data_IF_233584733280
#
_entry.id   IF_233584733280
#
_cell.length_a   1.000
_cell.length_b   1.000
_cell.length_c   1.000
_cell.angle_alpha   90.00
_cell.angle_beta   90.00
_cell.angle_gamma   90.00
#
_symmetry.space_group_name_H-M   'P 1'
#
loop_
_entity.id
_entity.type
_entity.pdbx_description
1 polymer ?
#
# COMPACT_ATOMS: atom_id res chain seq x y z
N UNK A 1 -13.62 -12.14 -2.85
CA UNK A 1 -12.38 -11.77 -1.06
C UNK A 1 -11.60 -10.79 -2.49
N UNK A 2 -11.09 -9.92 -1.24
CA UNK A 2 -10.00 -9.35 -1.35
C UNK A 2 -10.61 -7.86 -2.25
N UNK A 3 -10.97 -7.95 -3.31
CA UNK A 3 -11.24 -6.85 -4.40
C UNK A 3 -12.67 -6.83 -4.19
N UNK A 4 -13.10 -5.89 -3.67
CA UNK A 4 -14.53 -5.16 -3.80
C UNK A 4 -14.86 -5.16 -5.62
N UNK A 5 -16.22 -5.78 -5.45
CA UNK A 5 -16.58 -5.28 -7.29
C UNK A 5 -17.62 -4.43 -7.67
N UNK A 6 -17.29 -3.84 -8.77
CA UNK A 6 -17.12 -2.66 -9.32
C UNK A 6 -18.85 -2.25 -9.17
N UNK A 7 -19.47 -3.41 -9.52
CA UNK A 7 -20.90 -3.15 -8.80
C UNK A 7 -21.54 -4.31 -7.49
N UNK A 8 -22.43 -3.83 -7.00
CA UNK A 8 -22.57 -3.78 -5.51
C UNK A 8 -24.00 -5.16 -6.30
N UNK A 9 -23.10 -6.86 -6.42
CA UNK A 9 -23.54 -7.64 -6.86
C UNK A 9 -24.80 -8.32 -5.48
N UNK A 10 -24.86 -7.51 -4.12
CA UNK A 10 -25.36 -8.54 -3.08
C UNK A 10 -25.24 -9.38 -2.62
N UNK A 11 -23.86 -9.63 -2.88
CA UNK A 11 -22.98 -10.62 -1.88
C UNK A 11 -22.11 -10.19 -0.70
N UNK A 12 -21.93 -10.60 0.28
CA UNK A 12 -20.46 -10.68 1.15
C UNK A 12 -19.67 -10.20 0.46
N UNK A 13 -18.71 -8.95 1.32
CA UNK A 13 -17.44 -9.08 0.80
C UNK A 13 -16.45 -8.88 1.96
N UNK A 14 -15.40 -10.01 1.71
CA UNK A 14 -13.90 -9.95 2.93
C UNK A 14 -12.81 -9.52 2.46
N UNK A 15 -12.50 -8.44 2.80
CA UNK A 15 -11.17 -7.50 1.76
C UNK A 15 -10.28 -7.33 3.57
N UNK A 16 -9.35 -6.74 3.37
CA UNK A 16 -8.38 -6.09 4.25
C UNK A 16 -8.56 -4.74 4.62
N UNK A 17 -8.16 -4.36 5.70
CA UNK A 17 -8.28 -2.87 6.05
C UNK A 17 -7.46 -1.93 5.46
N UNK A 18 -7.29 -2.02 4.13
CA UNK A 18 -6.47 -1.21 3.39
C UNK A 18 -6.02 -0.08 3.66
N UNK A 19 -7.28 0.50 4.28
CA UNK A 19 -7.32 2.50 4.63
C UNK A 19 -6.33 2.36 5.52
N UNK A 20 -6.56 1.54 6.75
CA UNK A 20 -5.87 1.53 7.97
C UNK A 20 -4.72 0.73 7.89
N UNK A 21 -4.11 0.18 6.93
CA UNK A 21 -2.92 -0.56 6.57
C UNK A 21 -2.23 1.01 5.99
N UNK A 22 -3.09 2.34 5.23
CA UNK A 22 -2.15 3.13 4.39
C UNK A 22 -1.80 4.03 5.32
N UNK A 23 -3.01 4.05 6.38
CA UNK A 23 -2.75 5.56 7.59
C UNK A 23 -1.81 4.82 8.26
N UNK A 24 -1.60 3.35 8.85
CA UNK A 24 -0.23 3.12 9.28
C UNK A 24 0.96 2.90 9.14
N UNK A 25 0.83 2.81 7.87
CA UNK A 25 2.57 2.76 7.30
C UNK A 25 3.27 4.19 6.93
N UNK A 26 1.98 5.25 6.69
CA UNK A 26 2.00 6.82 6.48
C UNK A 26 2.77 7.31 7.62
N UNK A 27 1.78 6.89 8.98
CA UNK A 27 1.64 7.55 10.45
C UNK A 27 3.55 7.41 10.50
N UNK A 28 3.83 5.56 10.79
CA UNK A 28 5.09 5.06 10.86
C UNK A 28 6.21 6.04 10.46
N UNK A 29 5.69 6.63 9.59
CA UNK A 29 7.39 7.37 8.39
C UNK A 29 7.09 8.79 9.38
N UNK A 30 5.79 9.40 9.68
CA UNK A 30 5.18 10.46 10.31
C UNK A 30 6.23 10.41 11.74
N UNK A 31 6.08 9.67 12.35
CA UNK A 31 6.48 9.54 13.45
C UNK A 31 7.85 8.91 13.75
N UNK A 32 8.87 8.24 12.55
CA UNK A 32 10.06 8.69 12.49
C UNK A 32 10.79 10.26 12.13
N UNK A 33 10.25 10.66 12.00
CA UNK A 33 10.56 12.35 11.59
C UNK A 33 10.41 12.58 9.67
N UNK A 34 9.77 11.65 9.26
CA UNK A 34 9.43 11.96 7.19
C UNK A 34 8.55 13.33 7.60
N UNK A 35 9.07 14.62 6.90
CA UNK A 35 8.39 15.48 6.28
C UNK A 35 8.18 15.71 5.00
N UNK A 36 8.56 15.07 4.19
CA UNK A 36 8.64 15.16 2.78
C UNK A 36 7.92 13.96 2.37
N UNK A 37 7.19 12.81 2.30
CA UNK A 37 6.65 11.90 2.19
C UNK A 37 6.10 11.72 0.90
N UNK A 38 7.03 10.24 0.27
CA UNK A 38 6.14 10.06 -1.48
C UNK A 38 5.24 9.30 -1.38
N UNK A 39 4.41 9.32 -1.71
CA UNK A 39 3.39 7.62 -2.18
C UNK A 39 3.07 7.39 -3.48
N UNK A 40 3.37 5.60 -3.56
CA UNK A 40 3.01 5.33 -4.55
C UNK A 40 1.96 4.36 -5.16
N UNK A 41 0.70 4.95 -5.77
CA UNK A 41 -0.22 4.12 -5.67
C UNK A 41 0.02 3.65 -7.34
N UNK A 42 -1.92 2.74 -7.72
CA UNK A 42 -2.14 2.48 -8.99
C UNK A 42 -2.95 3.48 -9.32
N UNK A 43 -3.23 3.44 -10.69
CA UNK A 43 -4.62 4.34 -11.65
C UNK A 43 -5.88 3.28 -11.25
N UNK A 44 -5.35 1.85 -11.37
CA UNK A 44 -6.71 1.12 -11.21
C UNK A 44 -7.65 0.96 -10.19
N UNK A 45 -9.36 0.95 -10.79
CA UNK A 45 -10.36 1.39 -10.25
C UNK A 45 -10.78 0.13 -9.42
N UNK A 46 -11.01 0.31 -8.14
CA UNK A 46 -11.47 -0.83 -7.48
C UNK A 46 -10.19 -1.57 -7.11
N UNK A 47 -8.81 -1.15 -6.95
CA UNK A 47 -7.58 -1.79 -6.57
C UNK A 47 -7.47 -1.55 -5.27
N UNK A 48 -7.08 -2.23 -4.43
CA UNK A 48 -6.65 -2.54 -3.06
C UNK A 48 -6.09 -1.02 -2.64
N UNK A 49 -4.86 -0.84 -3.63
CA UNK A 49 -3.77 0.25 -3.95
C UNK A 49 -4.67 1.69 -3.38
N UNK A 50 -5.78 1.86 -4.07
CA UNK A 50 -6.16 3.35 -3.76
C UNK A 50 -7.28 3.48 -2.52
N UNK A 51 -7.39 2.76 -1.91
CA UNK A 51 -8.10 2.72 -0.71
C UNK A 51 -6.33 2.68 0.40
N UNK A 52 -5.33 2.41 -0.10
CA UNK A 52 -4.29 2.61 0.78
C UNK A 52 -3.73 3.93 0.72
N UNK A 53 -4.28 4.35 -0.43
CA UNK A 53 -3.75 5.90 -0.81
C UNK A 53 -4.65 6.66 -0.14
N UNK A 54 -5.84 7.07 0.23
CA UNK A 54 -6.52 7.34 0.87
C UNK A 54 -6.31 6.96 2.68
N UNK A 55 -5.50 6.09 3.04
CA UNK A 55 -4.91 5.75 4.22
C UNK A 55 -3.62 7.10 3.92
N UNK A 56 -3.20 6.90 2.96
CA UNK A 56 -2.02 7.81 3.71
C UNK A 56 -2.93 9.35 3.32
N UNK A 57 -3.37 9.40 2.81
CA UNK A 57 -3.91 10.70 2.42
C UNK A 57 -4.89 11.28 4.07
N UNK A 58 -5.38 10.86 4.68
CA UNK A 58 -5.61 10.60 6.23
C UNK A 58 -4.77 11.13 7.30
N UNK A 59 -3.77 10.09 6.64
CA UNK A 59 -2.63 10.25 7.90
C UNK A 59 -1.79 11.56 7.92
N UNK A 60 -2.02 12.14 6.93
CA UNK A 60 -1.04 13.39 6.52
C UNK A 60 -2.15 14.49 6.96
N UNK A 61 -3.35 14.86 7.23
CA UNK A 61 -4.49 15.19 7.25
C UNK A 61 -4.67 15.06 8.72
N UNK A 62 -4.30 13.97 9.63
CA UNK A 62 -4.17 14.05 10.98
C UNK A 62 -3.16 14.48 11.71
N UNK A 63 -1.96 14.62 11.08
CA UNK A 63 -1.35 15.33 11.39
C UNK A 63 -0.30 16.44 11.20
N UNK A 64 -1.55 17.27 10.35
CA UNK A 64 -1.48 18.74 9.88
C UNK A 64 -0.28 18.79 8.27
N UNK A 65 -0.27 18.00 7.85
CA UNK A 65 0.58 17.77 6.81
C UNK A 65 0.55 17.85 5.46
N UNK A 66 0.84 18.60 4.57
CA UNK A 66 0.14 19.39 3.12
C UNK A 66 0.09 17.79 2.55
N UNK A 67 -1.02 18.20 1.92
CA UNK A 67 -1.13 16.86 0.95
C UNK A 67 -0.78 17.63 -0.63
N UNK A 68 0.44 17.28 -0.99
CA UNK A 68 1.15 17.43 -2.15
C UNK A 68 0.83 16.68 -3.32
N UNK A 69 0.24 17.17 -4.66
CA UNK A 69 0.04 16.61 -5.53
C UNK A 69 1.31 15.23 -6.65
N UNK A 70 1.89 16.99 -6.52
CA UNK A 70 3.84 16.04 -7.06
C UNK A 70 4.51 15.12 -6.09
N UNK A 71 3.97 14.16 -5.29
CA UNK A 71 3.88 13.30 -4.08
C UNK A 71 3.47 12.38 -4.16
N UNK A 72 2.37 12.13 -5.18
CA UNK A 72 1.54 11.36 -5.40
C UNK A 72 2.01 10.44 -6.97
N UNK A 73 2.75 9.48 -6.84
CA UNK A 73 3.01 8.36 -7.98
C UNK A 73 1.72 7.80 -8.13
N UNK A 74 1.80 7.12 -9.35
CA UNK A 74 0.61 6.26 -9.89
C UNK A 74 1.00 5.40 -11.08
N UNK A 75 1.35 4.12 -10.40
CA UNK A 75 1.27 3.50 -11.54
C UNK A 75 0.49 3.16 -12.54
N UNK A 76 0.31 3.00 -13.91
CA UNK A 76 -0.69 2.67 -15.25
C UNK A 76 -1.12 1.09 -14.69
N UNK A 77 -0.65 0.35 -14.01
CA UNK A 77 -1.18 -1.35 -13.99
C UNK A 77 -0.57 -1.90 -15.54
N UNK A 78 -0.01 -1.63 -16.42
CA UNK A 78 0.34 -2.02 -17.35
C UNK A 78 1.75 -2.76 -17.66
N UNK A 79 2.28 -2.30 -16.59
CA UNK A 79 3.58 -2.93 -16.47
C UNK A 79 4.14 -3.99 -14.93
N UNK A 80 4.80 -4.44 -14.67
CA UNK A 80 5.24 -5.01 -13.78
C UNK A 80 5.83 -4.08 -12.97
N UNK A 81 4.80 -3.60 -11.57
CA UNK A 81 4.90 -2.81 -10.60
C UNK A 81 6.10 -2.17 -10.19
N UNK A 82 6.98 -3.28 -9.99
CA UNK A 82 8.76 -2.95 -9.56
C UNK A 82 9.61 -2.07 -10.70
N UNK A 83 8.83 -2.33 -12.19
CA UNK A 83 9.86 -1.43 -13.44
C UNK A 83 8.96 -0.31 -13.35
N UNK A 84 7.51 -0.29 -13.59
CA UNK A 84 6.55 1.26 -13.21
C UNK A 84 7.57 1.96 -12.34
N UNK A 85 7.45 1.24 -10.69
CA UNK A 85 7.93 2.43 -9.63
C UNK A 85 8.99 2.43 -9.47
N UNK A 86 10.35 2.03 -10.33
CA UNK A 86 11.63 1.88 -10.34
C UNK A 86 12.11 3.57 -11.33
N UNK A 87 10.85 3.35 -12.14
CA UNK A 87 11.09 4.47 -13.24
C UNK A 87 10.25 5.80 -12.52
N UNK A 88 9.01 5.74 -12.52
CA UNK A 88 8.38 7.18 -11.40
C UNK A 88 8.99 7.57 -10.33
N UNK A 89 10.00 6.72 -9.57
CA UNK A 89 10.52 7.23 -8.48
C UNK A 89 12.12 7.92 -9.32
N UNK A 90 12.46 7.13 -10.10
CA UNK A 90 13.68 7.85 -10.77
C UNK A 90 13.55 9.49 -11.56
N UNK A 91 12.70 9.36 -12.18
CA UNK A 91 12.00 10.65 -12.48
C UNK A 91 11.50 11.95 -11.44
N UNK A 92 10.92 11.33 -10.31
CA UNK A 92 10.67 12.23 -8.63
C UNK A 92 12.12 12.62 -8.89
N UNK A 93 13.35 11.72 -8.45
CA UNK A 93 14.43 12.41 -7.85
C UNK A 93 15.23 13.22 -8.73
N UNK A 94 14.88 13.04 -10.24
CA UNK A 94 15.37 13.93 -11.08
C UNK A 94 15.09 15.37 -11.16
N UNK A 95 13.60 15.43 -10.28
CA UNK A 95 13.06 16.88 -10.14
C UNK A 95 13.98 17.90 -8.89
N UNK A 96 14.71 17.16 -8.22
CA UNK A 96 15.25 17.89 -6.93
C UNK A 96 14.47 18.06 -5.96
N UNK A 97 13.26 17.44 -5.74
CA UNK A 97 12.66 17.56 -4.77
C UNK A 97 12.79 16.96 -3.38
N UNK A 98 12.61 17.58 -2.46
CA UNK A 98 13.61 16.60 -1.15
C UNK A 98 12.37 15.72 -1.06
N UNK A 99 13.13 14.11 -0.65
CA UNK A 99 12.38 13.26 -0.28
C UNK A 99 12.73 12.40 1.01
N UNK A 100 12.39 11.92 2.08
CA UNK A 100 12.69 11.49 3.67
C UNK A 100 11.62 9.96 4.01
N UNK A 101 10.66 9.98 2.76
CA UNK A 101 10.02 8.86 3.18
C UNK A 101 9.06 8.41 1.69
N UNK A 102 8.68 7.06 1.64
CA UNK A 102 8.00 6.35 0.85
C UNK A 102 7.45 5.40 1.46
N UNK A 103 6.29 5.92 1.10
CA UNK A 103 4.86 4.91 1.08
C UNK A 103 4.56 4.14 -0.46
N UNK A 104 5.00 3.00 -0.43
CA UNK A 104 4.77 2.36 -1.51
C UNK A 104 3.16 1.22 -1.47
N UNK A 105 2.58 1.08 -2.21
CA UNK A 105 1.27 0.31 -2.63
C UNK A 105 1.32 -1.04 -2.08
N UNK A 106 2.39 -1.77 -2.61
CA UNK A 106 2.76 -2.72 -2.42
C UNK A 106 4.07 -3.22 -2.13
N UNK A 107 4.79 -4.08 -2.02
CA UNK A 107 6.25 -4.58 -1.84
C UNK A 107 6.82 -4.96 -3.00
N UNK A 108 6.23 -4.47 -4.40
CA UNK A 108 6.68 -4.71 -5.61
C UNK A 108 7.50 -3.45 -5.87
N UNK A 109 6.04 -2.51 -5.73
CA UNK A 109 6.44 -1.01 -5.97
C UNK A 109 7.23 -0.64 -5.06
N UNK A 110 7.60 -1.03 -3.60
CA UNK A 110 8.52 -0.56 -2.77
C UNK A 110 10.17 -1.18 -3.24
N UNK A 111 10.13 -2.74 -4.02
CA UNK A 111 11.45 -2.85 -4.62
C UNK A 111 11.87 -1.79 -5.75
N UNK A 112 10.85 -1.31 -6.27
CA UNK A 112 11.57 -0.38 -7.35
C UNK A 112 11.63 0.53 -6.89
N UNK A 113 11.25 1.28 -6.09
CA UNK A 113 11.37 2.56 -5.11
C UNK A 113 12.98 2.58 -4.51
N UNK A 114 13.47 0.89 -4.13
CA UNK A 114 14.28 0.97 -3.37
C UNK A 114 15.35 0.70 -5.06
N UNK A 115 15.52 0.22 -6.05
CA UNK A 115 16.35 0.30 -6.82
C UNK A 115 16.32 1.55 -7.35
N UNK A 116 15.37 2.57 -7.44
CA UNK A 116 16.12 3.72 -7.85
C UNK A 116 16.22 4.92 -6.65
N UNK A 117 16.25 4.32 -5.79
CA UNK A 117 16.61 5.48 -4.43
C UNK A 117 18.65 4.72 -4.87
N UNK A 118 19.06 3.66 -4.57
CA UNK A 118 19.82 2.99 -4.52
C UNK A 118 21.00 3.62 -5.69
N UNK A 119 20.67 3.37 -7.07
CA UNK A 119 20.79 4.08 -8.14
C UNK A 119 21.11 5.69 -8.29
N UNK A 120 20.29 5.92 -7.08
CA UNK A 120 20.17 7.81 -6.91
C UNK A 120 21.70 8.31 -5.97
N UNK A 121 22.08 6.77 -5.27
CA UNK A 121 23.12 7.15 -4.15
C UNK A 121 22.57 7.30 -2.80
N UNK A 122 21.30 6.86 -2.71
CA UNK A 122 20.71 7.31 -1.52
C UNK A 122 20.58 5.98 -1.05
N UNK A 123 20.77 6.03 0.79
CA UNK A 123 20.52 5.01 1.57
C UNK A 123 19.71 4.71 2.27
N UNK A 124 18.95 3.95 2.56
CA UNK A 124 17.59 3.42 2.91
C UNK A 124 17.96 2.18 4.07
N UNK A 125 17.84 2.92 5.63
CA UNK A 125 16.55 3.62 5.86
C UNK A 125 17.54 5.29 6.05
N UNK A 126 18.45 5.63 6.47
CA UNK A 126 19.60 6.70 6.50
C UNK A 126 18.86 7.96 5.95
N UNK A 127 18.74 7.64 4.29
CA UNK A 127 18.26 9.09 3.92
C UNK A 127 17.20 9.52 3.07
N UNK A 128 16.58 8.14 3.35
CA UNK A 128 14.91 7.97 2.93
C UNK A 128 14.25 6.72 3.53
N UNK A 129 13.18 6.80 4.07
CA UNK A 129 12.59 5.72 4.54
C UNK A 129 11.75 5.05 4.06
N UNK A 130 11.64 3.59 3.86
CA UNK A 130 10.38 3.18 2.69
C UNK A 130 9.66 2.37 3.54
N UNK A 131 8.51 1.95 3.42
CA UNK A 131 7.49 1.41 3.79
C UNK A 131 6.92 0.69 2.47
N UNK A 132 6.75 -0.83 2.15
CA UNK A 132 5.73 -1.26 1.27
C UNK A 132 4.45 -1.60 2.39
N UNK A 133 4.02 -2.91 1.27
CA UNK A 133 2.51 -3.72 2.14
C UNK A 133 2.36 -4.91 1.18
N UNK A 134 1.90 -5.59 1.68
CA UNK A 134 1.64 -7.05 1.67
C UNK A 134 2.31 -8.49 2.83
N UNK A 135 3.43 -7.93 3.23
CA UNK A 135 4.10 -9.17 3.54
C UNK A 135 4.72 -10.39 2.83
N UNK A 136 4.56 -9.63 1.87
CA UNK A 136 5.12 -10.51 0.63
C UNK A 136 6.98 -11.09 0.33
N UNK A 137 7.28 -12.41 -0.18
CA UNK A 137 8.45 -12.48 -0.29
C UNK A 137 9.90 -11.58 -0.84
N UNK A 138 9.40 -10.70 -1.53
CA UNK A 138 9.98 -9.50 -2.13
C UNK A 138 10.27 -8.48 -0.55
N UNK A 139 9.74 -8.76 0.33
CA UNK A 139 10.33 -7.92 2.00
C UNK A 139 10.55 -8.53 2.94
N UNK A 140 11.24 -9.73 2.75
CA UNK A 140 12.07 -10.52 3.27
C UNK A 140 12.98 -11.49 2.68
N UNK A 141 14.16 -11.80 3.71
CA UNK A 141 15.32 -12.44 3.01
C UNK A 141 15.08 -13.10 2.21
N UNK A 142 16.42 -13.52 1.21
CA UNK A 142 17.67 -13.08 1.02
C UNK A 142 17.61 -11.57 0.29
N UNK A 143 16.29 -11.13 -0.10
CA UNK A 143 16.27 -9.59 -0.51
C UNK A 143 16.68 -8.43 0.69
N UNK A 144 16.96 -7.64 0.18
CA UNK A 144 17.05 -6.05 1.35
C UNK A 144 15.53 -5.90 1.81
N UNK A 145 15.57 -6.59 3.24
CA UNK A 145 14.87 -5.96 4.46
C UNK A 145 13.82 -4.71 4.32
N UNK A 146 12.54 -5.17 3.60
CA UNK A 146 11.74 -3.74 3.13
C UNK A 146 10.73 -3.80 4.54
N UNK A 147 10.15 -2.88 5.12
CA UNK A 147 9.55 -2.90 6.39
C UNK A 147 7.94 -2.69 5.53
N UNK A 148 6.77 -3.37 5.88
CA UNK A 148 5.97 -3.68 5.43
C UNK A 148 4.90 -3.94 5.78
N UNK A 149 3.48 -3.73 5.81
CA UNK A 149 2.04 -3.40 6.35
C UNK A 149 1.62 -5.45 5.60
N UNK A 150 2.11 -6.26 6.82
CA UNK A 150 1.22 -7.57 6.80
C UNK A 150 0.16 -7.81 6.89
N UNK A 151 -0.75 -8.42 5.79
CA UNK A 151 -1.77 -9.00 5.43
C UNK A 151 -1.89 -10.21 6.03
N UNK A 152 -3.08 -10.54 6.39
CA UNK A 152 -3.53 -11.89 6.40
C UNK A 152 -4.06 -12.88 5.91
N UNK A 153 -3.62 -13.49 4.83
CA UNK A 153 -4.55 -13.95 3.72
C UNK A 153 -5.28 -15.81 4.58
N UNK A 154 -4.59 -16.07 4.97
CA UNK A 154 -5.53 -17.42 6.07
C UNK A 154 -6.63 -16.23 6.34
N UNK A 155 -6.62 -15.19 6.78
CA UNK A 155 -7.62 -15.28 7.63
C UNK A 155 -8.82 -14.58 6.97
N UNK A 156 -8.09 -13.88 5.73
CA UNK A 156 -9.41 -13.81 4.26
C UNK A 156 -9.64 -15.11 3.78
N UNK A 157 -9.04 -15.97 3.74
CA UNK A 157 -9.29 -17.01 3.38
C UNK A 157 -10.93 -17.74 4.62
N UNK A 158 -10.40 -17.49 5.50
CA UNK A 158 -11.33 -18.06 6.65
C UNK A 158 -12.45 -17.66 6.81
N UNK A 159 -12.71 -15.66 6.55
CA UNK A 159 -13.80 -15.39 6.66
C UNK A 159 -14.09 -15.94 5.37
N UNK A 160 -13.75 -15.88 4.04
CA UNK A 160 -14.33 -15.71 3.18
C UNK A 160 -14.95 -16.68 2.85
N UNK A 161 -14.85 -18.20 3.30
CA UNK A 161 -15.16 -19.72 3.82
C UNK A 161 -16.40 -19.31 4.68
N UNK A 162 -16.43 -18.78 5.83
CA UNK A 162 -17.23 -18.98 6.72
C UNK A 162 -18.53 -18.36 6.06
N UNK A 163 -18.39 -17.08 5.63
CA UNK A 163 -19.62 -16.01 4.82
C UNK A 163 -20.00 -16.97 3.32
N UNK A 164 -19.37 -17.80 2.97
CA UNK A 164 -20.07 -18.83 1.81
C UNK A 164 -21.15 -19.97 2.68
N UNK A 165 -20.32 -20.71 3.33
CA UNK A 165 -20.78 -21.61 4.26
C UNK A 165 -22.22 -21.22 4.36
N UNK A 166 -22.44 -19.54 5.69
CA UNK A 166 -23.63 -19.13 5.45
C UNK A 166 -24.78 -19.10 4.64
N UNK A 167 -24.39 -18.60 3.60
CA UNK A 167 -24.98 -18.46 2.48
C UNK A 167 -25.85 -19.79 2.32
N UNK A 168 -24.86 -20.43 1.93
CA UNK A 168 -25.26 -21.95 1.34
C UNK A 168 -26.71 -22.50 2.46
N UNK A 169 -26.22 -22.52 3.84
CA UNK A 169 -27.12 -22.28 4.82
C UNK A 169 -28.36 -21.72 5.05
N UNK A 170 -28.73 -20.75 4.16
CA UNK A 170 -29.69 -20.22 4.35
C UNK A 170 -29.69 -18.90 5.52
N UNK A 171 -28.36 -18.55 5.88
CA UNK A 171 -27.78 -17.55 6.84
C UNK A 171 -27.72 -16.49 6.13
N UNK A 172 -27.41 -14.89 6.97
CA UNK A 172 -27.79 -13.45 6.69
C UNK A 172 -26.11 -13.20 6.55
N UNK A 173 -24.82 -13.79 6.30
CA UNK A 173 -23.66 -13.33 6.88
C UNK A 173 -23.27 -11.33 6.66
N UNK A 174 -22.59 -11.48 7.68
CA UNK A 174 -22.29 -9.70 7.42
C UNK A 174 -22.16 -9.37 6.23
N UNK A 175 -22.68 -8.23 5.14
CA UNK A 175 -22.10 -7.65 3.79
C UNK A 175 -20.81 -7.29 4.05
N UNK A 176 -19.76 -6.95 5.01
CA UNK A 176 -18.55 -6.71 4.60
C UNK A 176 -17.67 -6.95 5.87
N UNK A 177 -16.66 -7.60 5.89
CA UNK A 177 -15.95 -7.63 6.76
C UNK A 177 -14.37 -7.45 6.21
N UNK A 178 -13.70 -6.53 7.26
CA UNK A 178 -12.06 -6.05 6.93
C UNK A 178 -11.55 -6.62 7.86
N UNK A 179 -10.54 -7.61 7.37
CA UNK A 179 -9.26 -8.20 8.11
C UNK A 179 -8.65 -7.18 8.44
N UNK A 180 -8.21 -6.87 9.74
CA UNK A 180 -7.15 -6.00 10.45
C UNK A 180 -6.02 -6.27 9.85
N UNK A 181 -5.17 -5.44 9.52
CA UNK A 181 -3.69 -5.48 8.79
C UNK A 181 -2.88 -4.62 10.46
N UNK A 182 -1.45 -5.38 9.99
CA UNK A 182 -0.34 -4.93 11.27
C UNK A 182 1.17 -4.46 10.32
#
# INVERSE_FOLDING_TARGET
>A
IDRAPENDLGFPHVGSDNIGGGYMATEHLIERGCKDILSISSFTANYPGNERQMGYERALAAHGMPLRRDYQLFDSGKQPSIIESEELVTDFLSTGYPVDGIFAHSDHAAVGALRALVAAGKRVPEDVRLIGSDDSVYAQPPTPQISTVRRFPERLAHEGCQALLALLRGEEPEMETLVPVK
#
